data_IF_586388950819
#
_entry.id   IF_586388950819
#
_cell.length_a   1.000
_cell.length_b   1.000
_cell.length_c   1.000
_cell.angle_alpha   90.00
_cell.angle_beta   90.00
_cell.angle_gamma   90.00
#
_symmetry.space_group_name_H-M   'P 1'
#
loop_
_entity.id
_entity.type
_entity.pdbx_description
1 polymer ?
#
# COMPACT_ATOMS: atom_id res chain seq x y z
N UNK A 1 3.11 -17.60 -8.06
CA UNK A 1 3.45 -16.72 -9.22
C UNK A 1 4.21 -15.46 -8.90
N UNK A 2 4.06 -14.09 -9.14
CA UNK A 2 4.27 -12.72 -8.83
C UNK A 2 2.66 -12.69 -9.05
N UNK A 3 2.43 -11.60 -7.99
CA UNK A 3 0.85 -10.69 -8.37
C UNK A 3 1.01 -9.30 -9.05
N UNK A 4 0.26 -10.05 -9.98
CA UNK A 4 0.53 -8.65 -11.31
C UNK A 4 0.55 -6.94 -10.61
N UNK A 5 1.18 -6.19 -11.32
CA UNK A 5 1.37 -4.67 -10.92
C UNK A 5 -0.05 -3.71 -11.47
N UNK A 6 -0.06 -3.21 -10.68
CA UNK A 6 -1.64 -2.16 -11.27
C UNK A 6 -1.99 -1.66 -12.73
N UNK A 7 -0.51 -1.95 -13.24
CA UNK A 7 -0.62 -1.55 -15.06
C UNK A 7 -1.11 -2.58 -15.63
N UNK A 8 -0.50 -3.74 -15.25
CA UNK A 8 -0.70 -4.99 -15.76
C UNK A 8 -2.49 -5.10 -15.67
N UNK A 9 -2.91 -4.59 -14.93
CA UNK A 9 -4.08 -4.74 -14.79
C UNK A 9 -5.26 -4.02 -15.55
N UNK A 10 -5.02 -2.89 -15.94
CA UNK A 10 -5.52 -2.32 -16.73
C UNK A 10 -6.27 -2.49 -17.70
N UNK A 11 -5.66 -3.07 -18.74
CA UNK A 11 -5.80 -3.93 -19.69
C UNK A 11 -7.07 -4.72 -20.07
N UNK A 12 -6.45 -5.69 -19.51
CA UNK A 12 -7.45 -6.76 -18.77
C UNK A 12 -9.07 -6.43 -17.59
N UNK A 13 -8.61 -5.39 -16.98
CA UNK A 13 -9.66 -4.70 -16.52
C UNK A 13 -10.87 -4.05 -17.37
N UNK A 14 -10.56 -2.95 -17.99
CA UNK A 14 -11.09 -2.16 -19.68
C UNK A 14 -11.39 -3.75 -20.18
N UNK A 15 -11.06 -4.60 -20.57
CA UNK A 15 -11.62 -5.85 -21.51
C UNK A 15 -13.10 -6.29 -20.34
N UNK A 16 -12.69 -6.91 -19.27
CA UNK A 16 -14.01 -7.22 -18.87
C UNK A 16 -15.40 -6.40 -18.95
N UNK A 17 -15.06 -4.71 -18.95
CA UNK A 17 -16.40 -3.78 -18.87
C UNK A 17 -16.32 -3.32 -20.91
N UNK A 18 -16.07 -4.92 -21.67
CA UNK A 18 -16.05 -4.48 -23.11
C UNK A 18 -17.37 -4.88 -23.48
N UNK A 19 -18.23 -5.31 -22.51
CA UNK A 19 -19.23 -5.75 -22.86
C UNK A 19 -20.41 -4.22 -22.82
N UNK A 20 -19.88 -3.21 -21.97
CA UNK A 20 -20.77 -2.14 -21.93
C UNK A 20 -22.10 -2.28 -20.76
N UNK A 21 -21.59 -3.25 -19.85
CA UNK A 21 -22.67 -3.28 -18.71
C UNK A 21 -21.78 -2.63 -17.91
N UNK A 22 -22.76 -2.51 -16.38
CA UNK A 22 -22.17 -2.22 -15.21
C UNK A 22 -21.62 -3.46 -14.63
N UNK A 23 -20.06 -3.17 -14.39
CA UNK A 23 -19.45 -3.97 -13.24
C UNK A 23 -19.02 -3.38 -12.07
N UNK A 24 -19.19 -4.13 -10.56
CA UNK A 24 -18.63 -4.33 -9.64
C UNK A 24 -17.36 -4.25 -9.72
N UNK A 25 -16.19 -3.67 -8.34
CA UNK A 25 -14.74 -3.92 -8.33
C UNK A 25 -14.76 -5.25 -7.71
N UNK A 26 -15.79 -6.16 -7.09
CA UNK A 26 -15.81 -7.23 -6.36
C UNK A 26 -15.31 -7.87 -6.94
N UNK A 27 -16.78 -8.46 -8.10
CA UNK A 27 -16.45 -8.81 -9.26
C UNK A 27 -15.46 -8.87 -10.39
N UNK A 28 -14.92 -7.88 -10.70
CA UNK A 28 -13.79 -7.95 -11.30
C UNK A 28 -12.60 -8.33 -10.45
N UNK A 29 -12.42 -8.40 -9.34
CA UNK A 29 -11.10 -8.49 -8.63
C UNK A 29 -11.24 -10.14 -8.66
N UNK A 30 -12.23 -10.48 -8.16
CA UNK A 30 -12.51 -12.45 -8.66
C UNK A 30 -12.21 -13.13 -10.12
N UNK A 31 -12.39 -12.08 -11.24
CA UNK A 31 -12.53 -12.35 -12.56
C UNK A 31 -10.97 -12.26 -12.80
N UNK A 32 -10.50 -11.44 -12.60
CA UNK A 32 -8.71 -11.26 -12.54
C UNK A 32 -7.95 -11.90 -12.12
N UNK A 33 -8.64 -12.09 -10.66
CA UNK A 33 -7.96 -13.28 -9.92
C UNK A 33 -7.87 -14.47 -10.28
N UNK A 34 -8.88 -15.02 -11.36
CA UNK A 34 -8.99 -15.85 -11.97
C UNK A 34 -7.90 -16.47 -13.12
N UNK A 35 -8.27 -15.15 -13.77
CA UNK A 35 -6.97 -15.18 -14.95
C UNK A 35 -5.90 -14.97 -14.75
N UNK A 36 -5.32 -14.61 -13.58
CA UNK A 36 -4.26 -14.29 -13.36
C UNK A 36 -3.50 -15.32 -12.38
N UNK A 37 -4.87 -16.74 -12.22
CA UNK A 37 -3.90 -18.00 -11.77
C UNK A 37 -3.89 -17.54 -10.16
N UNK A 38 -4.30 -16.63 -9.60
CA UNK A 38 -3.57 -16.38 -8.36
C UNK A 38 -3.81 -17.19 -7.01
N UNK A 39 -2.75 -17.78 -6.20
CA UNK A 39 -3.02 -18.71 -4.91
C UNK A 39 -3.98 -18.07 -4.18
N UNK A 40 -4.58 -18.73 -3.46
CA UNK A 40 -5.41 -18.28 -2.25
C UNK A 40 -4.28 -17.15 -0.84
N UNK A 41 -2.95 -17.66 -1.14
CA UNK A 41 -1.99 -16.97 -0.40
C UNK A 41 -1.63 -15.93 -0.89
N UNK A 42 -1.83 -15.25 -2.54
CA UNK A 42 -1.48 -14.35 -3.05
C UNK A 42 -3.02 -13.57 -2.67
N UNK A 43 -3.47 -14.05 -3.08
CA UNK A 43 -5.16 -13.55 -2.47
C UNK A 43 -5.56 -12.60 -1.25
N UNK A 44 -4.97 -13.39 -0.21
CA UNK A 44 -4.89 -13.37 0.75
C UNK A 44 -3.87 -11.80 1.44
N UNK A 45 -2.58 -12.20 0.64
CA UNK A 45 -1.76 -10.93 0.81
C UNK A 45 -1.82 -9.93 1.19
N UNK A 46 -1.41 -9.11 2.48
CA UNK A 46 -1.81 -7.81 2.66
C UNK A 46 -0.93 -7.15 2.29
N UNK A 47 -1.17 -5.49 2.07
CA UNK A 47 -0.15 -4.91 2.53
C UNK A 47 0.60 -4.49 3.37
N UNK A 48 1.56 -3.62 3.50
CA UNK A 48 2.60 -3.78 4.55
C UNK A 48 2.13 -3.27 6.05
N UNK A 49 0.85 -2.38 5.69
CA UNK A 49 0.14 -1.60 6.36
C UNK A 49 -0.67 -2.85 7.10
N UNK A 50 -0.96 -3.81 6.41
CA UNK A 50 -2.15 -5.10 7.14
C UNK A 50 -3.15 -4.56 6.71
N UNK A 51 -4.01 -3.31 6.11
CA UNK A 51 -5.08 -3.03 6.01
C UNK A 51 -6.12 -4.02 5.39
N UNK A 52 -5.64 -3.81 4.63
CA UNK A 52 -6.09 -4.16 2.35
C UNK A 52 -5.44 -5.59 2.30
N UNK A 53 -5.67 -6.15 0.89
CA UNK A 53 -4.81 -7.02 0.31
C UNK A 53 -4.75 -6.56 -0.80
N UNK A 54 -3.03 -7.07 -1.20
CA UNK A 54 -2.19 -5.96 -2.13
C UNK A 54 -3.02 -6.21 -3.11
N UNK A 55 -3.71 -7.49 -3.65
CA UNK A 55 -4.19 -7.66 -4.64
C UNK A 55 -5.36 -6.51 -5.70
N UNK A 56 -6.58 -6.27 -3.93
CA UNK A 56 -7.28 -5.37 -4.25
C UNK A 56 -7.24 -4.12 -4.38
N UNK A 57 -6.31 -3.80 -3.74
CA UNK A 57 -5.51 -2.61 -3.69
C UNK A 57 -5.06 -2.05 -5.06
N UNK A 58 -4.25 -2.87 -5.47
CA UNK A 58 -3.93 -2.91 -6.93
C UNK A 58 -5.16 -2.75 -7.95
N UNK A 59 -6.10 -3.63 -7.93
CA UNK A 59 -7.58 -3.48 -8.79
C UNK A 59 -7.95 -2.09 -8.81
N UNK A 60 -8.19 -1.75 -7.78
CA UNK A 60 -8.49 -0.53 -7.10
C UNK A 60 -8.13 0.92 -7.73
N UNK A 61 -6.57 0.88 -8.03
CA UNK A 61 -5.36 1.79 -8.71
C UNK A 61 -5.83 1.93 -10.16
N UNK A 62 -6.33 0.63 -10.84
CA UNK A 62 -5.54 0.53 -11.87
C UNK A 62 -7.72 0.86 -12.42
N UNK A 63 -8.85 0.83 -11.56
CA UNK A 63 -9.73 0.92 -11.86
C UNK A 63 -10.37 2.82 -11.58
N UNK A 64 -9.12 3.42 -10.69
CA UNK A 64 -9.01 4.83 -10.58
C UNK A 64 -8.52 5.36 -11.31
N UNK A 65 -7.04 4.91 -11.86
CA UNK A 65 -6.25 5.87 -13.55
C UNK A 65 -7.20 5.84 -14.36
N UNK A 66 -7.92 4.06 -14.61
CA UNK A 66 -8.47 4.39 -16.06
C UNK A 66 -10.37 5.09 -15.83
N UNK A 67 -10.60 5.40 -14.65
CA UNK A 67 -11.37 6.46 -14.36
C UNK A 67 -11.08 8.06 -14.53
N UNK A 68 -10.23 8.02 -14.25
CA UNK A 68 -9.07 9.82 -14.64
C UNK A 68 -9.09 10.10 -16.35
N UNK A 69 -8.19 8.74 -16.94
CA UNK A 69 -8.73 8.72 -18.27
C UNK A 69 -9.67 8.89 -18.83
N UNK A 70 -10.72 8.84 -18.55
CA UNK A 70 -12.25 8.36 -19.01
C UNK A 70 -12.31 7.39 -19.79
N UNK A 71 -11.81 6.55 -19.66
CA UNK A 71 -11.84 5.30 -20.19
C UNK A 71 -13.10 4.60 -19.87
N UNK A 72 -13.21 4.73 -18.54
CA UNK A 72 -14.31 4.18 -17.66
C UNK A 72 -15.15 5.37 -16.87
N UNK A 73 -16.49 5.37 -16.80
CA UNK A 73 -17.11 5.87 -15.69
C UNK A 73 -17.76 5.14 -14.44
N UNK A 74 -17.66 5.99 -13.58
CA UNK A 74 -17.79 6.08 -12.11
C UNK A 74 -19.43 6.35 -11.97
N UNK A 75 -20.42 4.81 -12.25
CA UNK A 75 -22.03 4.32 -11.92
C UNK A 75 -22.34 4.82 -10.31
N UNK A 76 -21.52 4.39 -9.77
CA UNK A 76 -22.00 4.50 -8.20
C UNK A 76 -20.66 3.45 -7.38
N UNK A 77 -20.76 3.49 -5.91
CA UNK A 77 -20.09 3.30 -4.97
C UNK A 77 -19.93 1.78 -5.73
N UNK A 78 -18.02 2.19 -5.85
CA UNK A 78 -17.71 0.48 -6.24
C UNK A 78 -17.77 -0.13 -7.67
N UNK A 79 -18.93 0.75 -8.05
CA UNK A 79 -19.61 0.53 -9.80
C UNK A 79 -18.69 1.23 -11.02
N UNK A 80 -19.07 0.42 -12.52
CA UNK A 80 -18.43 1.81 -13.33
C UNK A 80 -18.71 0.42 -14.27
N UNK A 81 -18.92 1.58 -15.75
CA UNK A 81 -18.94 1.26 -16.90
C UNK A 81 -18.10 1.51 -18.04
N UNK A 82 -18.17 0.91 -19.16
CA UNK A 82 -16.98 1.72 -20.24
C UNK A 82 -17.85 2.56 -20.82
N UNK A 83 -16.73 3.50 -21.12
CA UNK A 83 -16.88 4.81 -22.06
C UNK A 83 -17.17 4.94 -23.47
N UNK A 84 -17.67 5.90 -24.45
CA UNK A 84 -17.01 5.31 -25.92
C UNK A 84 -15.48 5.76 -25.65
N UNK A 85 -14.88 6.21 -25.43
CA UNK A 85 -13.50 6.82 -25.54
C UNK A 85 -13.00 5.12 -24.94
N UNK A 86 -13.13 4.50 -23.84
CA UNK A 86 -12.88 3.29 -23.47
C UNK A 86 -12.82 2.05 -24.72
N UNK A 87 -14.30 2.27 -25.30
CA UNK A 87 -14.84 1.54 -25.99
C UNK A 87 -14.05 1.65 -27.58
N UNK A 88 -13.65 2.79 -27.80
CA UNK A 88 -12.84 3.26 -29.22
C UNK A 88 -11.18 2.81 -28.78
N UNK A 89 -10.73 2.94 -27.75
CA UNK A 89 -9.41 2.21 -27.46
C UNK A 89 -8.95 0.61 -27.36
N UNK A 90 -10.49 -0.31 -26.86
CA UNK A 90 -10.31 -1.41 -27.08
C UNK A 90 -10.58 -1.96 -28.56
N UNK A 91 -10.85 -0.82 -29.44
CA UNK A 91 -11.06 -1.22 -30.83
C UNK A 91 -9.74 -0.56 -31.76
N UNK A 92 -8.82 -0.47 -30.81
CA UNK A 92 -7.75 -0.02 -31.42
C UNK A 92 -6.68 -1.45 -31.21
N UNK A 93 -7.09 -2.06 -30.61
CA UNK A 93 -6.42 -3.16 -29.58
C UNK A 93 -4.91 -2.74 -29.47
N UNK A 94 -4.78 -2.21 -27.87
CA UNK A 94 -3.84 -1.82 -28.06
C UNK A 94 -3.07 -2.89 -26.73
N UNK A 95 -1.47 -3.30 -27.23
CA UNK A 95 -0.83 -4.18 -26.54
C UNK A 95 -0.51 -4.47 -24.87
N UNK A 96 -0.72 -3.19 -24.64
CA UNK A 96 -0.78 -2.73 -22.91
C UNK A 96 -1.40 -1.43 -22.83
N UNK A 97 -1.89 -0.90 -21.81
CA UNK A 97 -2.34 -0.04 -21.39
C UNK A 97 -1.46 0.05 -19.76
N UNK A 98 -1.01 1.14 -19.82
CA UNK A 98 0.26 1.78 -18.89
C UNK A 98 0.00 3.35 -18.46
N UNK A 99 0.30 3.49 -17.19
CA UNK A 99 0.26 5.26 -16.96
C UNK A 99 0.91 6.09 -18.23
N UNK A 100 2.39 5.78 -18.96
CA UNK A 100 2.15 6.56 -20.35
C UNK A 100 1.31 6.54 -21.54
N UNK A 101 0.27 5.44 -21.78
CA UNK A 101 -0.61 5.14 -22.35
C UNK A 101 -1.85 6.22 -22.07
N UNK A 102 -1.69 6.21 -20.44
CA UNK A 102 -2.90 7.09 -20.01
C UNK A 102 -2.39 8.94 -20.29
N UNK A 103 -1.41 9.07 -20.54
CA UNK A 103 -0.63 10.46 -21.00
C UNK A 103 -1.25 11.23 -22.22
N UNK A 104 -2.09 10.27 -22.94
CA UNK A 104 -2.21 10.64 -24.33
C UNK A 104 -3.80 11.35 -23.99
N UNK A 105 -4.51 11.10 -22.82
CA UNK A 105 -5.41 11.75 -22.51
C UNK A 105 -5.84 12.91 -22.01
N UNK A 106 -6.10 14.03 -21.83
CA UNK A 106 -6.06 15.26 -21.14
C UNK A 106 -6.50 15.17 -19.93
N UNK A 107 -7.56 14.58 -19.37
CA UNK A 107 -8.27 14.41 -18.55
C UNK A 107 -7.62 14.06 -17.43
N UNK A 108 -6.52 13.08 -17.47
CA UNK A 108 -5.55 12.08 -17.12
C UNK A 108 -4.44 13.17 -16.50
N UNK A 109 -4.02 14.06 -17.74
CA UNK A 109 -2.99 14.45 -17.22
C UNK A 109 -3.20 15.98 -16.31
N UNK A 110 -4.75 16.71 -16.58
CA UNK A 110 -5.19 17.27 -15.48
C UNK A 110 -5.23 16.80 -13.90
N UNK A 111 -5.19 15.56 -14.00
CA UNK A 111 -5.45 14.79 -12.54
C UNK A 111 -3.81 14.65 -12.38
N UNK A 112 -2.94 14.13 -12.94
CA UNK A 112 -1.59 14.20 -12.83
C UNK A 112 -1.10 15.67 -12.33
N UNK A 113 -1.23 17.01 -12.86
CA UNK A 113 -0.95 18.42 -12.79
C UNK A 113 -1.52 18.73 -11.40
N UNK A 114 -2.79 18.39 -11.22
CA UNK A 114 -3.75 18.14 -9.47
C UNK A 114 -3.26 18.00 -8.66
N UNK A 115 -2.36 17.02 -8.92
CA UNK A 115 -1.46 16.06 -7.32
C UNK A 115 0.00 16.73 -7.17
N UNK A 116 0.47 16.99 -7.94
CA UNK A 116 1.68 17.74 -8.82
C UNK A 116 1.51 19.28 -7.69
N UNK A 117 0.67 19.67 -7.93
CA UNK A 117 0.15 21.53 -7.45
C UNK A 117 -0.31 21.24 -5.94
N UNK A 118 -1.00 20.04 -5.36
CA UNK A 118 -0.86 20.07 -3.97
C UNK A 118 0.18 19.27 -3.35
N UNK A 119 1.52 18.97 -3.35
CA UNK A 119 2.68 18.43 -3.20
C UNK A 119 3.70 19.97 -3.29
N UNK A 120 3.82 20.58 -3.92
CA UNK A 120 4.15 22.05 -3.63
C UNK A 120 5.93 22.21 -3.44
N UNK A 121 6.25 20.74 -4.30
CA UNK A 121 7.63 20.82 -4.69
C UNK A 121 8.16 20.65 -5.91
N UNK A 122 8.91 21.52 -6.55
CA UNK A 122 9.48 20.98 -7.97
C UNK A 122 10.75 20.16 -8.16
N UNK A 123 10.86 19.54 -8.87
CA UNK A 123 11.49 18.86 -10.02
C UNK A 123 12.11 17.58 -9.42
N UNK A 124 11.86 16.41 -9.95
CA UNK A 124 12.16 14.75 -9.43
C UNK A 124 12.39 14.06 -10.49
N UNK A 125 13.53 14.29 -11.13
CA UNK A 125 13.78 13.30 -12.60
C UNK A 125 13.91 11.67 -12.78
N UNK A 126 13.32 10.91 -13.53
CA UNK A 126 13.45 9.87 -13.51
C UNK A 126 13.78 8.65 -12.68
N UNK A 127 14.00 8.64 -11.44
CA UNK A 127 14.15 7.37 -10.25
C UNK A 127 12.54 7.10 -10.19
N UNK A 128 11.43 7.62 -10.53
CA UNK A 128 10.42 7.07 -10.10
C UNK A 128 9.35 6.21 -10.91
N UNK A 129 10.17 5.92 -12.40
CA UNK A 129 10.03 4.73 -13.15
C UNK A 129 10.32 3.40 -12.70
N UNK A 130 11.24 3.19 -11.56
CA UNK A 130 11.44 1.77 -10.73
C UNK A 130 10.42 1.79 -9.97
N UNK A 131 9.60 2.91 -9.30
CA UNK A 131 8.34 2.57 -8.44
C UNK A 131 7.35 2.41 -9.53
N UNK A 132 7.32 2.21 -10.90
CA UNK A 132 6.29 1.72 -11.71
C UNK A 132 5.40 1.01 -11.54
N UNK A 133 5.71 0.14 -10.93
CA UNK A 133 5.18 -1.13 -10.34
C UNK A 133 4.22 -0.74 -8.75
N UNK A 134 4.14 -0.12 -8.05
CA UNK A 134 3.79 -0.08 -6.62
C UNK A 134 2.45 1.07 -6.97
N UNK A 135 1.59 0.60 -6.03
CA UNK A 135 0.63 2.20 -6.00
C UNK A 135 0.97 3.11 -5.09
N UNK A 136 0.82 4.27 -5.06
CA UNK A 136 1.04 5.32 -4.44
C UNK A 136 1.08 4.77 -2.57
N UNK A 137 -0.40 4.02 -2.65
CA UNK A 137 -0.57 3.40 -0.93
C UNK A 137 0.48 2.47 -1.01
N UNK A 138 1.06 2.15 -1.65
CA UNK A 138 2.19 0.61 -1.71
C UNK A 138 3.65 1.75 -1.32
N UNK A 139 4.13 2.82 -2.28
CA UNK A 139 5.01 3.47 -1.86
C UNK A 139 4.81 4.24 -0.43
N UNK A 140 3.99 4.60 -0.24
CA UNK A 140 3.70 5.53 1.28
C UNK A 140 3.78 4.29 2.54
N UNK A 141 3.58 3.25 2.44
CA UNK A 141 3.63 2.06 3.04
C UNK A 141 5.09 1.43 3.23
N UNK A 142 5.54 1.37 2.43
CA UNK A 142 7.34 1.13 1.94
C UNK A 142 8.18 2.61 2.69
N UNK A 143 7.77 3.82 2.33
CA UNK A 143 8.57 4.56 2.82
C UNK A 143 8.38 4.61 4.43
N UNK A 144 6.67 4.58 5.41
CA UNK A 144 7.18 4.31 6.33
C UNK A 144 7.84 3.61 7.38
N UNK A 145 7.66 2.61 6.60
CA UNK A 145 8.19 1.43 7.38
C UNK A 145 9.87 1.60 7.11
N UNK A 146 10.62 1.80 6.14
CA UNK A 146 11.86 2.10 5.80
C UNK A 146 12.16 3.33 7.21
N UNK A 147 11.49 4.48 7.27
CA UNK A 147 11.98 5.35 8.03
C UNK A 147 11.66 4.46 9.49
N UNK A 148 10.31 4.05 9.92
CA UNK A 148 10.63 3.15 10.98
C UNK A 148 11.73 2.53 11.30
N UNK A 149 11.82 1.37 10.53
CA UNK A 149 13.79 0.56 10.59
C UNK A 149 14.81 1.70 10.72
N UNK A 150 14.39 2.65 10.33
CA UNK A 150 15.74 3.31 10.39
C UNK A 150 16.05 4.17 11.82
N UNK A 151 14.93 4.65 12.09
CA UNK A 151 14.20 5.11 13.81
C UNK A 151 14.68 4.01 14.15
N UNK A 152 14.53 2.44 14.53
CA UNK A 152 15.02 1.26 15.19
C UNK A 152 16.24 1.46 15.12
N UNK A 153 17.17 1.37 14.21
CA UNK A 153 18.43 1.40 14.19
C UNK A 153 18.84 2.50 15.15
N UNK A 154 18.77 3.41 14.78
CA UNK A 154 19.41 4.88 15.52
C UNK A 154 18.94 4.79 17.07
N UNK A 155 18.05 3.87 17.74
CA UNK A 155 17.91 3.40 18.63
C UNK A 155 19.02 2.69 19.09
N UNK A 156 20.22 3.11 19.70
CA UNK A 156 21.18 2.12 20.49
C UNK A 156 20.25 1.56 21.72
N UNK A 157 20.59 0.36 21.77
CA UNK A 157 19.95 -0.17 23.06
C UNK A 157 20.18 0.16 24.43
N UNK A 158 20.43 1.75 24.49
CA UNK A 158 20.39 2.71 25.64
C UNK A 158 18.95 2.86 26.26
N UNK A 159 18.52 1.32 27.14
CA UNK A 159 17.17 1.53 27.68
C UNK A 159 17.62 0.08 28.91
N UNK A 160 18.63 -0.93 28.86
CA UNK A 160 18.67 -1.70 29.50
C UNK A 160 19.46 -1.06 30.76
N UNK A 161 19.03 -0.14 31.69
CA UNK A 161 19.56 0.56 32.57
C UNK A 161 19.53 -0.82 33.61
N UNK A 162 20.23 -1.47 34.63
CA UNK A 162 20.60 -2.47 35.02
C UNK A 162 19.85 -1.79 36.41
N UNK A 163 18.50 -1.31 36.91
CA UNK A 163 18.41 -0.94 38.18
C UNK A 163 17.72 -2.33 38.75
N UNK A 164 18.79 -3.35 39.53
CA UNK A 164 18.13 -4.12 40.58
C UNK A 164 19.57 -4.87 40.51
N UNK A 165 20.15 -4.63 41.81
CA UNK A 165 20.33 -5.35 42.71
C UNK A 165 19.65 -5.61 44.06
N UNK A 166 19.16 -6.31 44.54
CA UNK A 166 18.69 -5.66 45.66
C UNK A 166 19.95 -5.81 47.32
N UNK A 167 20.53 -4.69 47.17
CA UNK A 167 21.22 -4.68 48.61
C UNK A 167 20.73 -5.71 49.65
N UNK A 168 20.85 -6.65 50.12
CA UNK A 168 20.74 -7.51 51.44
C UNK A 168 20.53 -6.98 52.29
N UNK A 169 19.39 -6.77 53.00
CA UNK A 169 19.28 -6.48 54.49
C UNK A 169 20.27 -7.53 55.16
N UNK A 170 21.14 -6.62 55.90
CA UNK A 170 21.87 -7.44 57.35
C UNK A 170 21.89 -6.09 58.53
N UNK A 171 20.41 -6.06 59.34
CA UNK A 171 20.45 -5.41 60.03
C UNK A 171 21.21 -6.51 61.50
N UNK A 172 22.15 -6.26 61.97
CA UNK A 172 22.88 -6.93 63.20
C UNK A 172 22.50 -6.19 64.42
N UNK A 173 22.24 -6.50 65.24
CA UNK A 173 21.67 -5.54 66.95
C UNK A 173 22.57 -5.48 67.53
N UNK A 174 22.42 -4.12 67.97
CA UNK A 174 22.96 -4.16 69.15
C UNK A 174 22.49 -3.25 70.05
N UNK A 175 21.70 -4.02 70.51
CA UNK A 175 21.44 -3.79 72.09
C UNK A 175 21.92 -4.81 73.08
N UNK A 176 22.77 -4.46 73.71
CA UNK A 176 23.37 -5.05 74.69
C UNK A 176 22.72 -4.36 76.47
N UNK A 177 21.43 -4.86 76.32
CA UNK A 177 21.03 -4.45 78.08
C UNK A 177 21.88 -5.57 79.30
N UNK A 178 22.58 -4.40 79.88
CA UNK A 178 23.46 -5.02 80.81
C UNK A 178 22.20 -5.22 82.27
N UNK A 179 22.02 -6.76 82.60
CA UNK A 179 21.21 -7.03 83.97
C UNK A 179 22.15 -8.07 84.33
N UNK A 180 22.73 -8.26 85.22
CA UNK A 180 23.58 -9.38 86.46
C UNK A 180 22.82 -10.05 87.30
N UNK A 181 23.11 -11.35 87.65
CA UNK A 181 23.00 -11.68 88.90
C UNK A 181 24.15 -12.58 89.44
N UNK A 182 23.91 -12.26 90.51
CA UNK A 182 24.84 -13.11 91.75
C UNK A 182 25.20 -14.57 91.89
N UNK A 183 26.84 -14.85 91.82
CA UNK A 183 26.48 -15.52 92.67
C UNK A 183 28.06 -15.83 93.79
#
# INVERSE_FOLDING_TARGET
MAIPDYQNLMLPLLKIAADGNEHTLSEVIEILAQQFHLSDQERKELLPSGKRRRFDNRVHWARTYLVKANLLAATGRAKFRLTEQGSRVLKSNPPRIDVQFLEQFPEFMEFQNKSNKASGDTEAPQEMLEKISQTPQEILDTSYQSLRQNLAQELPKSGRRPWLQPRGWMAQEAIRVRTFPFA
#
